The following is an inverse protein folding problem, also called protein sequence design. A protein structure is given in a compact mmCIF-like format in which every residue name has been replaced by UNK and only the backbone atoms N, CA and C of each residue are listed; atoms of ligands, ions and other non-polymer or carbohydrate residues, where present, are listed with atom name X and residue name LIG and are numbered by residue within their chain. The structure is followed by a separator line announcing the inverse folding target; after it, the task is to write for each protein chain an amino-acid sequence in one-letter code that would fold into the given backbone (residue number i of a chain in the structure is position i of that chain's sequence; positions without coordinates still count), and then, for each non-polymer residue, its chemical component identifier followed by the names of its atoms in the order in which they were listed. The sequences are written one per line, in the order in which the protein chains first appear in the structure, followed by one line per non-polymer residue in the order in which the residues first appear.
data_IF_098032714597
#
_entry.id   IF_098032714597
#
_cell.length_a   1.000
_cell.length_b   1.000
_cell.length_c   1.000
_cell.angle_alpha   90.00
_cell.angle_beta   90.00
_cell.angle_gamma   90.00
#
_symmetry.space_group_name_H-M   'P 1'
#
loop_
_entity.id
_entity.type
_entity.pdbx_description
1 polymer ?
#
# COMPACT_ATOMS: atom_id res chain seq x y z
N UNK A 1 43.16 -12.83 -17.67
CA UNK A 1 42.12 -11.79 -17.97
C UNK A 1 41.71 -11.74 -16.37
N UNK A 2 41.84 -10.68 -16.00
CA UNK A 2 41.22 -10.19 -14.70
C UNK A 2 40.57 -9.90 -14.23
N UNK A 3 39.63 -10.25 -13.71
CA UNK A 3 37.92 -9.74 -13.60
C UNK A 3 37.94 -7.96 -13.00
N UNK A 4 37.95 -6.96 -13.24
CA UNK A 4 37.87 -6.29 -12.25
C UNK A 4 36.61 -6.26 -11.47
N UNK A 5 36.25 -6.57 -10.53
CA UNK A 5 35.11 -6.33 -9.44
C UNK A 5 34.38 -4.86 -10.31
N UNK A 6 33.69 -4.93 -10.85
CA UNK A 6 32.37 -4.05 -10.68
C UNK A 6 32.07 -3.68 -10.02
N UNK A 7 32.88 -2.77 -8.60
CA UNK A 7 32.19 -1.87 -7.38
C UNK A 7 31.11 -0.91 -8.03
N UNK A 8 30.03 -1.60 -7.75
CA UNK A 8 28.43 -0.93 -7.59
C UNK A 8 28.73 0.24 -6.87
N UNK A 9 29.13 0.91 -7.05
CA UNK A 9 29.15 2.15 -5.77
C UNK A 9 27.78 3.09 -5.77
N UNK A 10 27.21 1.66 -5.14
CA UNK A 10 25.52 2.29 -4.49
C UNK A 10 25.36 3.29 -3.91
N UNK A 11 24.30 4.28 -4.11
CA UNK A 11 24.08 5.33 -3.94
C UNK A 11 23.26 5.11 -2.71
N UNK A 12 24.02 4.29 -1.48
CA UNK A 12 23.44 3.61 -0.04
C UNK A 12 22.36 4.34 0.55
N UNK A 13 22.39 5.76 0.15
CA UNK A 13 21.80 6.67 1.01
C UNK A 13 20.43 7.00 -0.10
N UNK A 14 20.76 6.62 -1.06
CA UNK A 14 19.68 6.83 -2.13
C UNK A 14 18.39 5.52 -1.87
N UNK A 15 18.87 4.51 -1.86
CA UNK A 15 18.48 2.93 -1.71
C UNK A 15 17.57 2.84 -0.47
N UNK A 16 18.57 3.77 0.94
CA UNK A 16 17.95 3.77 2.05
C UNK A 16 16.43 4.85 2.02
N UNK A 17 17.20 6.10 1.63
CA UNK A 17 15.92 6.64 1.59
C UNK A 17 14.46 6.65 1.03
N UNK A 18 14.73 5.58 -0.29
CA UNK A 18 13.70 4.75 -0.91
C UNK A 18 13.14 3.96 0.20
N UNK A 19 13.86 3.32 0.45
CA UNK A 19 13.25 2.36 1.54
C UNK A 19 12.17 3.04 2.46
N UNK A 20 13.22 3.65 2.86
CA UNK A 20 12.26 4.79 4.38
C UNK A 20 10.75 5.50 3.47
N UNK A 21 10.98 5.79 2.52
CA UNK A 21 9.99 6.12 1.92
C UNK A 21 8.79 5.42 1.68
N UNK A 22 9.41 4.27 1.06
CA UNK A 22 8.54 3.31 0.52
C UNK A 22 7.92 2.69 2.05
N UNK A 23 8.57 2.33 3.26
CA UNK A 23 8.26 2.01 4.62
C UNK A 23 7.14 2.68 5.33
N UNK A 24 7.52 4.08 5.06
CA UNK A 24 6.55 4.92 5.90
C UNK A 24 5.32 5.36 4.85
N UNK A 25 5.52 5.15 3.65
CA UNK A 25 4.14 5.65 2.32
C UNK A 25 3.24 3.90 3.19
N UNK A 26 3.79 3.22 2.85
CA UNK A 26 3.31 1.62 2.95
C UNK A 26 2.37 1.70 4.46
N UNK A 27 3.39 1.87 5.53
CA UNK A 27 2.45 2.08 6.85
C UNK A 27 1.07 2.92 7.06
N UNK A 28 1.47 3.98 5.91
CA UNK A 28 0.10 5.26 6.02
C UNK A 28 -1.01 4.68 5.16
N UNK A 29 -0.30 3.72 4.13
CA UNK A 29 -1.99 3.20 3.26
C UNK A 29 -2.20 1.61 3.76
N UNK A 30 -1.47 1.47 5.01
CA UNK A 30 -2.29 -0.07 5.95
C UNK A 30 -3.15 0.53 6.68
N UNK A 31 -2.83 1.95 7.76
CA UNK A 31 -3.40 2.74 8.48
C UNK A 31 -4.57 2.96 7.65
N UNK A 32 -4.43 3.92 6.36
CA UNK A 32 -5.96 4.22 5.87
C UNK A 32 -6.76 2.93 5.51
N UNK A 33 -6.65 2.37 5.07
CA UNK A 33 -6.80 1.02 4.50
C UNK A 33 -7.91 0.11 5.72
N UNK A 34 -7.03 -0.15 6.52
CA UNK A 34 -7.28 -0.82 7.64
C UNK A 34 -8.62 -0.33 8.53
N UNK A 35 -8.55 1.09 8.70
CA UNK A 35 -9.74 1.71 9.35
C UNK A 35 -10.38 1.78 8.51
N UNK A 36 -10.48 2.29 6.72
CA UNK A 36 -11.40 1.96 6.51
C UNK A 36 -12.30 0.80 6.41
N UNK A 37 -11.96 -0.46 6.22
CA UNK A 37 -12.46 -2.08 6.54
C UNK A 37 -12.88 -1.90 7.89
N UNK A 38 -12.68 -1.15 8.99
CA UNK A 38 -13.60 -1.14 10.16
C UNK A 38 -14.50 -0.63 10.03
N UNK A 39 -14.82 0.55 9.02
CA UNK A 39 -16.38 0.82 8.90
C UNK A 39 -16.90 0.66 7.97
N UNK A 40 -16.68 -0.39 6.90
CA UNK A 40 -17.09 -1.44 5.86
C UNK A 40 -17.78 -2.17 7.11
N UNK A 41 -16.86 -3.12 8.21
CA UNK A 41 -17.28 -4.20 8.91
C UNK A 41 -18.17 -3.75 9.94
N UNK A 42 -18.15 -2.91 10.26
CA UNK A 42 -19.36 -2.09 11.01
C UNK A 42 -20.62 -1.95 10.35
N UNK A 43 -20.88 -2.14 9.48
CA UNK A 43 -21.91 -1.57 8.56
C UNK A 43 -22.77 -0.17 8.31
N UNK A 44 -21.16 0.88 9.30
CA UNK A 44 -21.62 2.11 9.08
C UNK A 44 -21.73 2.39 7.71
N UNK A 45 -20.79 1.68 6.60
CA UNK A 45 -21.25 2.35 5.35
C UNK A 45 -21.42 1.31 4.32
N UNK A 46 -22.56 1.16 3.11
CA UNK A 46 -22.91 0.24 2.60
C UNK A 46 -22.58 0.34 1.21
N UNK A 47 -21.64 -1.49 1.06
CA UNK A 47 -21.38 -1.25 -0.29
C UNK A 47 -22.10 -2.45 -1.16
N UNK A 48 -22.87 -2.22 -2.11
CA UNK A 48 -23.44 -3.18 -2.85
C UNK A 48 -22.68 -3.50 -3.78
N UNK A 49 -21.56 -3.53 -4.18
CA UNK A 49 -20.44 -4.10 -5.15
C UNK A 49 -19.17 -5.24 -4.17
N UNK A 50 -18.57 -5.40 -5.40
CA UNK A 50 -17.16 -5.99 -5.14
C UNK A 50 -16.31 -5.08 -4.17
N UNK A 51 -16.46 -3.76 -4.06
CA UNK A 51 -15.18 -2.83 -3.54
C UNK A 51 -14.67 -3.39 -1.91
N UNK A 52 -15.62 -3.68 -1.51
CA UNK A 52 -15.31 -3.79 0.26
C UNK A 52 -14.13 -5.37 -0.09
N UNK A 53 -14.81 -6.20 -0.91
CA UNK A 53 -13.70 -7.27 -0.97
C UNK A 53 -12.37 -7.57 -1.58
N UNK A 54 -12.29 -6.34 -2.39
CA UNK A 54 -10.89 -5.77 -2.34
C UNK A 54 -9.80 -4.92 -1.79
N UNK A 55 -10.84 -4.47 -0.83
CA UNK A 55 -9.30 -3.48 0.38
C UNK A 55 -8.80 -4.70 0.63
N UNK A 56 -9.09 -6.11 0.92
CA UNK A 56 -8.32 -7.30 1.34
C UNK A 56 -7.04 -7.57 0.94
N UNK A 57 -7.35 -7.89 -0.78
CA UNK A 57 -5.90 -7.98 -1.53
C UNK A 57 -5.10 -6.38 -1.64
N UNK A 58 -5.88 -5.48 -1.38
CA UNK A 58 -4.56 -4.06 -1.88
C UNK A 58 -3.95 -4.17 -0.19
N UNK A 59 -4.83 -4.30 0.87
CA UNK A 59 -4.20 -4.21 2.26
C UNK A 59 -2.51 -5.41 2.26
N UNK A 60 -2.84 -6.85 1.86
CA UNK A 60 -2.07 -7.49 1.28
C UNK A 60 -0.54 -7.60 0.87
N UNK A 61 -0.84 -6.69 -0.61
CA UNK A 61 0.06 -5.94 -1.56
C UNK A 61 0.76 -4.95 -0.61
N UNK A 62 0.44 -4.26 0.04
CA UNK A 62 0.66 -3.21 0.68
C UNK A 62 1.25 -3.64 1.86
N UNK A 63 0.86 -4.59 2.70
CA UNK A 63 1.40 -5.18 3.77
C UNK A 63 2.89 -5.43 3.65
N UNK A 64 3.07 -6.45 2.45
CA UNK A 64 4.18 -7.39 1.75
C UNK A 64 5.42 -6.12 1.52
N UNK A 65 4.76 -4.80 1.13
CA UNK A 65 5.75 -3.92 0.38
C UNK A 65 6.59 -3.37 1.76
N UNK A 66 5.68 -3.11 3.19
CA UNK A 66 6.13 -2.73 3.92
C UNK A 66 7.14 -3.86 4.62
N UNK A 67 6.51 -5.34 4.82
CA UNK A 67 7.59 -6.44 5.76
C UNK A 67 8.71 -6.08 5.20
N UNK A 68 8.81 -6.38 3.44
CA UNK A 68 10.02 -6.13 2.74
C UNK A 68 11.04 -5.01 3.02
N UNK A 69 10.58 -3.85 2.88
CA UNK A 69 11.24 -2.64 3.41
C UNK A 69 11.69 -3.00 4.81
N UNK A 70 10.86 -3.29 5.38
CA UNK A 70 11.75 -3.43 7.05
C UNK A 70 12.33 -4.62 7.33
N UNK A 71 12.47 -5.80 6.66
CA UNK A 71 13.49 -6.71 6.67
C UNK A 71 14.92 -6.44 6.04
N UNK A 72 14.89 -5.82 4.97
CA UNK A 72 16.14 -4.76 4.37
C UNK A 72 17.10 -4.65 4.79
N UNK A 73 16.24 -3.55 5.71
CA UNK A 73 16.92 -2.41 6.30
C UNK A 73 17.75 -2.95 7.66
N UNK A 74 17.15 -3.65 8.27
CA UNK A 74 18.43 -4.98 9.57
C UNK A 74 19.59 -5.49 8.82
N UNK A 75 18.42 -6.22 7.77
CA UNK A 75 20.07 -7.37 7.06
C UNK A 75 20.58 -6.55 6.43
N UNK A 76 20.39 -5.12 6.11
CA UNK A 76 21.82 -4.60 5.33
C UNK A 76 22.44 -3.81 6.18
N UNK A 77 22.31 -3.50 7.73
CA UNK A 77 23.05 -3.17 8.60
C UNK A 77 23.78 -4.40 9.43
N UNK A 78 23.12 -5.67 9.23
CA UNK A 78 23.62 -6.88 9.80
C UNK A 78 25.03 -7.07 9.20
N UNK A 79 25.01 -7.47 7.72
CA UNK A 79 25.81 -7.97 7.02
C UNK A 79 27.00 -7.10 6.73
N UNK A 80 28.09 -7.79 7.16
CA UNK A 80 29.21 -7.19 6.91
C UNK A 80 29.60 -7.22 4.83
N UNK A 81 29.15 -8.39 4.17
CA UNK A 81 29.02 -8.59 2.94
C UNK A 81 28.29 -7.57 1.88
N UNK A 82 28.32 -7.34 0.81
CA UNK A 82 27.51 -7.27 -0.33
C UNK A 82 26.50 -8.33 -0.49
N UNK A 83 24.96 -8.10 -0.08
CA UNK A 83 23.75 -8.85 -0.74
C UNK A 83 23.83 -8.55 -2.33
N UNK A 84 23.26 -10.26 -2.53
CA UNK A 84 23.11 -10.74 -4.39
C UNK A 84 22.21 -9.65 -5.02
N UNK A 85 22.38 -8.61 -5.81
CA UNK A 85 21.98 -7.66 -6.23
C UNK A 85 20.20 -8.04 -7.15
N UNK A 86 20.47 -9.61 -7.42
CA UNK A 86 19.67 -10.61 -7.84
C UNK A 86 18.14 -10.07 -6.41
N UNK A 87 18.39 -10.63 -5.42
CA UNK A 87 17.89 -10.48 -4.17
C UNK A 87 16.98 -9.27 -4.29
N UNK A 88 17.07 -8.34 -4.69
CA UNK A 88 16.77 -6.61 -4.26
C UNK A 88 15.91 -6.81 -5.38
N UNK A 89 15.97 -7.25 -6.99
CA UNK A 89 15.51 -7.17 -7.66
C UNK A 89 14.46 -7.67 -8.05
N UNK A 90 14.39 -8.98 -7.27
CA UNK A 90 12.80 -9.95 -7.52
C UNK A 90 12.12 -9.76 -6.56
N UNK A 91 12.67 -9.14 -5.15
CA UNK A 91 11.98 -9.10 -4.42
C UNK A 91 10.72 -7.83 -4.69
N UNK A 92 11.67 -6.80 -5.02
CA UNK A 92 11.02 -5.32 -5.55
C UNK A 92 10.52 -5.26 -6.47
N UNK A 93 10.89 -6.65 -7.49
CA UNK A 93 9.47 -7.15 -9.06
C UNK A 93 8.41 -7.35 -8.16
N UNK A 94 8.01 -8.58 -7.49
CA UNK A 94 7.05 -9.03 -6.32
C UNK A 94 6.24 -8.05 -5.85
N UNK A 95 6.94 -6.87 -5.19
CA UNK A 95 6.45 -6.26 -4.49
C UNK A 95 5.40 -4.76 -5.37
N UNK A 96 6.46 -4.88 -6.68
CA UNK A 96 5.93 -3.51 -7.50
C UNK A 96 4.55 -4.68 -8.26
N UNK A 97 4.73 -5.66 -8.80
CA UNK A 97 3.44 -6.30 -9.55
C UNK A 97 2.31 -6.54 -8.54
N UNK A 98 2.68 -6.68 -7.37
CA UNK A 98 1.49 -7.25 -6.89
C UNK A 98 0.61 -5.85 -6.62
N UNK A 99 1.58 -4.92 -5.84
CA UNK A 99 0.84 -3.47 -5.37
C UNK A 99 0.35 -2.83 -7.04
N UNK A 100 0.96 -2.74 -7.94
CA UNK A 100 0.27 -2.33 -9.26
C UNK A 100 -0.93 -3.08 -9.82
N UNK A 101 -1.00 -4.17 -9.86
CA UNK A 101 -2.17 -5.08 -10.13
C UNK A 101 -3.12 -4.65 -9.53
N UNK A 102 -3.04 -4.98 -8.04
CA UNK A 102 -4.05 -4.91 -7.24
C UNK A 102 -4.68 -3.32 -7.14
N UNK A 103 -3.80 -2.36 -7.15
CA UNK A 103 -4.12 -0.82 -7.11
C UNK A 103 -5.08 -0.64 -8.50
N UNK A 104 -4.73 -1.17 -9.57
CA UNK A 104 -5.51 -0.75 -11.20
C UNK A 104 -6.67 -1.37 -10.82
N UNK A 105 -7.11 -2.87 -10.20
CA UNK A 105 -8.62 -3.21 -9.89
C UNK A 105 -9.28 -2.59 -9.06
N UNK A 106 -8.67 -1.82 -8.12
CA UNK A 106 -8.88 -1.14 -6.92
C UNK A 106 -9.28 0.30 -7.58
N UNK A 107 -8.50 0.42 -7.91
CA UNK A 107 -8.85 1.63 -8.63
C UNK A 107 -10.11 1.82 -10.19
N UNK A 108 -10.61 1.12 -10.45
CA UNK A 108 -11.35 0.70 -11.94
C UNK A 108 -12.77 0.28 -11.29
N UNK A 109 -12.49 -0.02 -9.48
CA UNK A 109 -13.97 -0.45 -8.88
C UNK A 109 -14.23 0.59 -8.20
N UNK A 110 -12.90 1.47 -7.46
CA UNK A 110 -13.52 2.68 -6.69
C UNK A 110 -13.58 3.79 -7.61
N UNK A 111 -13.66 3.84 -8.64
CA UNK A 111 -13.81 5.26 -9.45
C UNK A 111 -14.97 6.03 -9.28
N UNK A 112 -15.85 5.46 -8.96
CA UNK A 112 -17.31 5.84 -8.62
C UNK A 112 -17.38 6.63 -7.35
N UNK A 113 -17.01 5.99 -5.95
CA UNK A 113 -16.75 6.15 -4.91
C UNK A 113 -16.17 7.55 -4.55
N UNK A 114 -14.97 7.90 -5.68
CA UNK A 114 -14.09 8.81 -5.85
C UNK A 114 -14.45 10.02 -6.38
N UNK A 115 -15.60 10.11 -7.36
CA UNK A 115 -16.05 11.26 -7.94
C UNK A 115 -17.02 11.57 -7.65
N UNK A 116 -18.08 10.79 -6.94
CA UNK A 116 -19.00 10.85 -6.53
C UNK A 116 -19.78 11.14 -4.86
N UNK A 117 -20.94 11.36 -4.25
CA UNK A 117 -21.11 11.35 -3.08
C UNK A 117 -20.42 10.56 -2.14
N UNK A 118 -19.65 9.33 -2.34
CA UNK A 118 -18.71 8.83 -1.89
C UNK A 118 -19.72 7.54 -1.53
N UNK A 119 -19.88 6.69 -0.55
CA UNK A 119 -20.22 5.54 0.12
C UNK A 119 -21.82 6.05 0.83
N UNK A 120 -22.53 4.77 0.47
CA UNK A 120 -23.99 5.00 1.30
C UNK A 120 -23.98 4.42 2.21
N UNK A 121 -24.68 5.57 3.69
CA UNK A 121 -24.74 5.02 5.11
C UNK A 121 -25.40 4.16 5.37
N UNK A 122 -25.31 2.90 6.22
CA UNK A 122 -26.09 1.60 6.69
C UNK A 122 -27.71 2.43 7.30
N UNK A 123 -28.64 1.58 7.39
CA UNK A 123 -30.01 2.45 7.68
C UNK A 123 -29.98 2.85 9.09
N UNK A 124 -29.53 2.37 9.91
CA UNK A 124 -29.12 2.57 11.66
C UNK A 124 -28.35 4.21 11.81
N UNK A 125 -27.25 4.55 10.89
CA UNK A 125 -26.41 5.43 10.87
C UNK A 125 -27.20 6.73 9.89
N UNK A 126 -27.78 6.49 8.75
CA UNK A 126 -28.43 7.64 8.11
C UNK A 126 -29.86 7.88 8.72
N UNK A 127 -29.96 7.82 9.88
CA UNK A 127 -31.07 8.73 10.99
C UNK A 127 -30.18 9.39 11.87
N UNK A 128 -28.42 9.20 12.31
CA UNK A 128 -27.93 9.74 13.25
C UNK A 128 -26.70 10.58 12.74
N UNK A 129 -27.21 12.06 12.79
CA UNK A 129 -26.57 13.10 12.18
C UNK A 129 -25.25 12.93 12.27
N UNK A 130 -24.21 11.92 10.98
CA UNK A 130 -23.05 11.46 10.95
C UNK A 130 -22.54 10.13 10.03
N UNK A 131 -23.06 10.27 8.63
CA UNK A 131 -22.96 9.72 7.96
C UNK A 131 -21.52 9.99 7.29
N UNK A 132 -20.60 9.16 7.31
CA UNK A 132 -19.48 9.04 7.01
C UNK A 132 -18.61 8.56 5.72
N UNK A 133 -19.79 8.36 5.08
CA UNK A 133 -18.85 7.91 3.64
C UNK A 133 -18.30 8.41 2.94
N UNK A 134 -18.53 10.11 2.31
CA UNK A 134 -17.54 10.64 1.68
C UNK A 134 -16.16 10.70 2.75
N UNK A 135 -16.22 10.29 3.83
CA UNK A 135 -14.59 10.74 4.69
C UNK A 135 -13.81 8.99 4.35
N UNK A 136 -14.77 8.31 4.35
CA UNK A 136 -14.06 6.86 4.25
C UNK A 136 -13.48 6.82 2.99
N UNK A 137 -14.34 7.08 1.91
CA UNK A 137 -14.19 6.92 0.10
C UNK A 137 -12.28 8.43 -0.08
N UNK A 138 -12.56 9.79 1.23
CA UNK A 138 -11.17 10.27 1.03
C UNK A 138 -10.46 9.69 2.03
N UNK A 139 -9.98 8.93 2.63
CA UNK A 139 -9.11 8.04 3.38
C UNK A 139 -8.58 7.44 2.24
N UNK A 140 -9.43 6.67 1.84
CA UNK A 140 -9.09 4.94 1.33
C UNK A 140 -8.21 5.95 -0.57
N UNK A 141 -8.64 7.29 -1.03
CA UNK A 141 -7.98 8.07 -1.22
C UNK A 141 -6.80 8.20 -1.19
N UNK A 142 -6.75 8.65 -0.02
CA UNK A 142 -5.11 9.10 0.32
C UNK A 142 -4.25 7.71 0.36
N UNK A 143 -5.13 6.58 1.26
CA UNK A 143 -4.37 5.31 1.23
C UNK A 143 -3.67 4.85 0.03
N UNK A 144 -4.61 4.95 -1.06
CA UNK A 144 -4.24 4.49 -2.32
C UNK A 144 -3.21 5.56 -3.15
N UNK A 145 -3.23 6.88 -2.85
CA UNK A 145 -2.21 7.72 -3.21
C UNK A 145 -0.50 7.06 -2.31
N UNK A 146 -1.08 6.92 -0.89
CA UNK A 146 0.85 6.31 -0.34
C UNK A 146 1.03 5.01 -0.93
N UNK A 147 -0.08 4.22 -1.27
CA UNK A 147 0.57 3.06 -1.82
C UNK A 147 0.95 3.00 -3.09
N UNK A 148 0.71 4.13 -3.72
CA UNK A 148 1.37 4.30 -5.15
C UNK A 148 3.13 4.92 -5.06
N UNK A 149 3.14 5.77 -3.90
CA UNK A 149 4.53 5.90 -3.30
C UNK A 149 5.40 4.87 -2.60
N UNK A 150 4.67 3.74 -2.58
CA UNK A 150 5.14 2.81 -1.87
C UNK A 150 6.09 2.20 -3.18
N UNK A 151 5.69 1.94 -4.24
CA UNK A 151 6.33 1.25 -5.64
C UNK A 151 7.73 2.11 -5.23
#
# INVERSE_FOLDING_TARGET
MNAVPYEVRDGTRAILSLRAIAGFSSLAALAAFGWSQSMHDSDEVVVSDLGHALVSPVVGAVQYTFVWSLIILPVRMSMSGPLHPGIYVTFDLFAWAAILATMIIYLMLMAPYFSGDGYSCGGSYSRSEGCKGKTVADVEKFGTAMAWLAL
#
